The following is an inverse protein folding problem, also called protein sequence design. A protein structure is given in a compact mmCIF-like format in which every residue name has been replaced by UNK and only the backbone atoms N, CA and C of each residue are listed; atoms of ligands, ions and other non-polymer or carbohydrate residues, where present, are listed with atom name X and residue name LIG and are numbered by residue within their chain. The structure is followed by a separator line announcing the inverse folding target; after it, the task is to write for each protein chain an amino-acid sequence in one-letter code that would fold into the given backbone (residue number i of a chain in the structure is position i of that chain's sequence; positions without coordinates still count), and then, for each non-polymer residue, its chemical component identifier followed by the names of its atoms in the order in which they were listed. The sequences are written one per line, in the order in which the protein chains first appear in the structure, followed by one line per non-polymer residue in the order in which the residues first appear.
data_IF_855437951443
#
_entry.id   IF_855437951443
#
_cell.length_a   1.000
_cell.length_b   1.000
_cell.length_c   1.000
_cell.angle_alpha   90.00
_cell.angle_beta   90.00
_cell.angle_gamma   90.00
#
_symmetry.space_group_name_H-M   'P 1'
#
loop_
_entity.id
_entity.type
_entity.pdbx_description
1 polymer ?
#
# COMPACT_ATOMS: atom_id res chain seq x y z
N UNK A 1 -12.50 -9.81 -16.15
CA UNK A 1 -12.69 -8.72 -15.27
C UNK A 1 -12.03 -8.51 -13.86
N UNK A 2 -11.61 -9.12 -13.43
CA UNK A 2 -10.38 -9.18 -11.58
C UNK A 2 -9.37 -8.53 -11.88
N UNK A 3 -9.00 -9.32 -13.36
CA UNK A 3 -7.38 -8.30 -13.06
C UNK A 3 -7.48 -7.09 -13.82
N UNK A 4 -8.67 -6.68 -14.31
CA UNK A 4 -8.76 -5.27 -14.51
C UNK A 4 -8.84 -4.39 -13.43
N UNK A 5 -10.21 -4.95 -12.40
CA UNK A 5 -10.05 -4.25 -11.32
C UNK A 5 -8.47 -4.18 -10.71
N UNK A 6 -8.09 -4.90 -10.46
CA UNK A 6 -6.59 -5.30 -9.80
C UNK A 6 -5.39 -4.24 -10.49
N UNK A 7 -5.64 -4.29 -11.49
CA UNK A 7 -4.56 -2.74 -12.26
C UNK A 7 -5.02 -1.70 -12.29
N UNK A 8 -6.50 -1.34 -11.90
CA UNK A 8 -7.14 0.26 -11.94
C UNK A 8 -6.50 0.13 -10.52
N UNK A 9 -6.77 -0.73 -9.24
CA UNK A 9 -5.87 -0.97 -7.99
C UNK A 9 -5.16 0.05 -7.98
N UNK A 10 -3.88 -0.55 -8.29
CA UNK A 10 -2.88 -0.64 -8.69
C UNK A 10 -2.48 0.80 -8.78
N UNK A 11 -3.12 1.22 -10.29
CA UNK A 11 -2.88 2.29 -11.18
C UNK A 11 -3.45 3.34 -10.21
N UNK A 12 -4.53 3.42 -9.57
CA UNK A 12 -5.08 4.62 -8.66
C UNK A 12 -3.99 4.78 -7.30
N UNK A 13 -3.61 3.71 -6.51
CA UNK A 13 -2.52 4.18 -5.68
C UNK A 13 -0.83 4.81 -6.23
N UNK A 14 -0.42 3.99 -7.40
CA UNK A 14 0.41 4.75 -7.81
C UNK A 14 0.55 6.32 -8.16
N UNK A 15 -0.93 6.89 -8.33
CA UNK A 15 -1.09 7.79 -9.20
C UNK A 15 -1.14 8.76 -8.06
N UNK A 16 -1.89 8.69 -6.83
CA UNK A 16 -1.76 9.09 -5.62
C UNK A 16 -0.23 9.17 -4.89
N UNK A 17 0.21 8.03 -5.08
CA UNK A 17 1.62 8.45 -5.01
C UNK A 17 2.65 9.60 -5.39
N UNK A 18 2.85 9.19 -6.50
CA UNK A 18 3.08 10.23 -7.55
C UNK A 18 2.58 11.89 -7.37
N UNK A 19 1.36 12.20 -6.63
CA UNK A 19 0.90 13.21 -6.80
C UNK A 19 1.37 13.99 -5.10
N UNK A 20 1.48 13.16 -4.38
CA UNK A 20 2.12 13.63 -3.21
C UNK A 20 3.91 13.29 -2.50
N UNK A 21 4.74 14.18 -2.86
CA UNK A 21 6.16 13.27 -2.10
C UNK A 21 5.85 13.71 -0.84
N UNK A 22 6.49 11.78 -0.42
CA UNK A 22 6.24 11.30 1.01
C UNK A 22 5.27 10.61 1.30
N UNK A 23 4.33 10.65 0.77
CA UNK A 23 3.17 9.75 0.72
C UNK A 23 2.94 8.37 1.26
N UNK A 24 2.60 8.46 2.55
CA UNK A 24 3.06 6.60 3.00
C UNK A 24 1.89 5.85 2.06
N UNK A 25 1.00 5.36 1.74
CA UNK A 25 0.50 5.09 0.96
C UNK A 25 -0.15 4.91 -0.46
N UNK A 26 1.08 5.65 -1.07
CA UNK A 26 1.36 5.67 -2.45
C UNK A 26 2.83 4.47 -2.61
N UNK A 27 3.42 4.37 -1.24
CA UNK A 27 4.53 3.13 -1.58
C UNK A 27 3.59 1.41 -2.83
N UNK A 28 4.90 1.13 -3.34
CA UNK A 28 4.29 -0.23 -3.49
C UNK A 28 3.98 -1.39 -2.80
N UNK A 29 4.46 -1.17 -2.07
CA UNK A 29 4.25 -2.02 -0.69
C UNK A 29 2.96 -2.04 -0.68
N UNK A 30 2.38 -0.90 -0.40
CA UNK A 30 0.72 -0.90 0.10
C UNK A 30 -0.17 -1.33 -1.30
N UNK A 31 0.06 -1.29 -2.56
CA UNK A 31 -0.12 -1.51 -3.89
C UNK A 31 -0.32 -3.58 -3.31
N UNK A 32 0.61 -3.66 -3.10
CA UNK A 32 1.17 -5.22 -2.86
C UNK A 32 0.13 -5.55 -2.02
N UNK A 33 -0.21 -4.99 -1.07
CA UNK A 33 -0.72 -5.56 0.32
C UNK A 33 -2.09 -5.50 -0.25
N UNK A 34 -2.71 -4.53 -0.52
CA UNK A 34 -4.06 -4.03 -1.53
C UNK A 34 -4.39 -5.70 -1.91
N UNK A 35 -3.53 -5.59 -3.15
CA UNK A 35 -3.82 -6.93 -4.28
C UNK A 35 -3.74 -8.31 -3.37
N UNK A 36 -2.74 -8.58 -2.49
CA UNK A 36 -3.07 -9.90 -1.41
C UNK A 36 -4.42 -9.78 -1.04
N UNK A 37 -4.92 -8.90 -0.41
CA UNK A 37 -5.86 -8.92 0.59
C UNK A 37 -6.71 -9.54 -0.58
N UNK A 38 -7.21 -9.09 -1.77
CA UNK A 38 -8.09 -8.88 -2.59
C UNK A 38 -8.38 -10.01 -3.47
N UNK A 39 -6.78 -10.49 -3.79
CA UNK A 39 -6.76 -12.07 -4.93
C UNK A 39 -7.15 -12.83 -3.40
N UNK A 40 -6.86 -12.44 -2.27
CA UNK A 40 -7.28 -13.88 -1.04
C UNK A 40 -8.38 -13.78 -1.20
N UNK A 41 -9.42 -12.86 -0.78
CA UNK A 41 -11.34 -12.79 -1.04
C UNK A 41 -11.65 -13.41 -2.02
N UNK A 42 -11.01 -13.35 -3.34
CA UNK A 42 -11.65 -13.55 -4.44
C UNK A 42 -11.10 -15.27 -4.71
N UNK A 43 -10.24 -16.15 -3.94
CA UNK A 43 -9.82 -17.04 -4.24
C UNK A 43 -8.98 -17.26 -5.21
N UNK A 44 -8.52 -16.01 -5.64
CA UNK A 44 -7.56 -15.96 -6.91
C UNK A 44 -6.06 -16.23 -6.56
N UNK A 45 -5.15 -16.83 -7.22
CA UNK A 45 -3.76 -16.75 -6.44
C UNK A 45 -2.84 -15.36 -6.84
N UNK A 46 -2.08 -15.13 -6.15
CA UNK A 46 -0.89 -13.81 -6.36
C UNK A 46 -0.08 -14.63 -7.49
N UNK A 47 0.31 -14.09 -8.54
CA UNK A 47 1.25 -13.80 -9.40
C UNK A 47 2.60 -14.62 -8.74
N UNK A 48 3.06 -16.03 -9.54
CA UNK A 48 4.21 -16.30 -8.53
C UNK A 48 5.41 -15.44 -9.09
N UNK A 49 6.40 -15.21 -7.35
CA UNK A 49 7.40 -14.67 -7.18
C UNK A 49 6.94 -12.76 -6.76
N UNK A 50 5.82 -12.86 -6.43
CA UNK A 50 5.47 -11.66 -5.42
C UNK A 50 5.76 -12.27 -4.15
N UNK A 51 6.82 -11.47 -3.21
CA UNK A 51 6.88 -11.44 -1.84
C UNK A 51 6.14 -11.13 -0.81
N UNK A 52 5.92 -11.51 0.16
CA UNK A 52 4.44 -11.37 0.38
C UNK A 52 4.85 -9.66 1.48
N UNK A 53 4.60 -8.49 1.34
CA UNK A 53 4.86 -7.25 1.60
C UNK A 53 4.36 -6.70 2.93
N UNK A 54 3.85 -7.96 3.33
CA UNK A 54 3.58 -7.59 5.33
C UNK A 54 4.35 -6.93 6.23
N UNK A 55 6.03 -7.85 6.49
CA UNK A 55 6.51 -7.68 6.64
C UNK A 55 7.02 -5.91 6.77
N UNK A 56 7.50 -5.73 5.27
CA UNK A 56 8.16 -4.37 5.05
C UNK A 56 7.14 -3.21 5.21
N UNK A 57 5.94 -3.60 5.39
CA UNK A 57 4.75 -2.28 5.38
C UNK A 57 4.72 -2.22 6.97
N UNK A 58 4.63 -3.41 7.53
CA UNK A 58 4.57 -2.98 9.30
C UNK A 58 6.03 -2.44 10.05
N UNK A 59 7.11 -2.75 8.90
CA UNK A 59 8.09 -2.00 9.22
C UNK A 59 8.39 -0.39 9.16
N UNK A 60 7.68 -0.18 8.25
CA UNK A 60 6.92 1.37 7.77
C UNK A 60 6.23 1.79 8.78
N UNK A 61 5.44 0.93 8.95
CA UNK A 61 4.29 1.39 9.91
C UNK A 61 4.49 1.86 11.01
N UNK A 62 5.69 0.56 12.02
CA UNK A 62 6.28 0.90 13.30
C UNK A 62 7.59 2.15 13.46
N UNK A 63 7.92 2.37 12.39
CA UNK A 63 8.88 3.48 12.28
C UNK A 63 7.97 4.49 12.17
N UNK A 64 6.67 5.24 11.36
CA UNK A 64 6.28 5.83 11.55
C UNK A 64 5.34 6.41 12.69
N UNK A 65 4.96 5.48 13.49
CA UNK A 65 4.04 6.13 14.84
C UNK A 65 5.37 5.78 15.88
N UNK A 66 6.33 5.20 15.60
CA UNK A 66 7.81 5.77 16.60
C UNK A 66 8.25 7.18 16.37
N UNK A 67 8.22 7.92 15.39
CA UNK A 67 8.37 9.23 14.76
C UNK A 67 7.23 9.84 15.10
N UNK A 68 5.55 9.92 15.54
CA UNK A 68 4.55 10.67 15.56
C UNK A 68 4.08 11.00 14.09
N UNK A 69 4.74 10.47 12.77
CA UNK A 69 4.08 11.12 11.27
C UNK A 69 2.81 10.01 10.84
N UNK A 70 1.54 10.39 10.85
CA UNK A 70 0.21 9.82 10.26
C UNK A 70 0.60 9.06 8.84
N UNK A 71 -0.32 7.97 8.90
CA UNK A 71 0.00 7.16 7.31
C UNK A 71 -1.07 7.33 6.41
N UNK A 72 -2.32 8.84 6.90
CA UNK A 72 -2.78 9.15 5.37
C UNK A 72 -1.99 9.41 4.39
N UNK A 73 -2.89 9.85 2.98
CA UNK A 73 -2.26 9.91 2.10
C UNK A 73 -1.25 11.29 2.01
N UNK A 74 -1.28 12.18 3.10
CA UNK A 74 -0.65 13.31 2.87
C UNK A 74 0.19 13.49 4.25
N UNK A 75 0.67 12.54 4.47
CA UNK A 75 1.61 12.48 5.60
C UNK A 75 1.16 13.65 6.41
N UNK A 76 0.59 13.61 6.45
CA UNK A 76 0.24 15.05 7.40
C UNK A 76 0.42 14.98 8.99
N UNK A 77 1.73 15.53 9.78
CA UNK A 77 2.32 15.70 11.29
C UNK A 77 1.16 15.68 12.42
N UNK A 78 1.09 14.60 12.96
CA UNK A 78 0.02 14.30 13.87
C UNK A 78 0.95 15.66 14.96
N UNK A 79 0.03 16.14 15.68
CA UNK A 79 0.52 17.35 16.55
C UNK A 79 0.27 16.69 18.02
N UNK A 80 0.45 15.49 18.38
CA UNK A 80 0.24 14.73 19.53
C UNK A 80 1.92 14.81 20.18
#
# INVERSE_FOLDING_TARGET
RALLLLAAAVLGVREAATAVPGACLGAPDWALLALARVTGRLGVPLPPGLTDPRDDVWAVLAHRVRHHVDVDVYATRTLW
#
